data_IF_332107173948
#
_entry.id   IF_332107173948
#
_cell.length_a   1.000
_cell.length_b   1.000
_cell.length_c   1.000
_cell.angle_alpha   90.00
_cell.angle_beta   90.00
_cell.angle_gamma   90.00
#
_symmetry.space_group_name_H-M   'P 1'
#
loop_
_entity.id
_entity.type
_entity.pdbx_description
1 polymer ?
#
# COMPACT_ATOMS: atom_id res chain seq x y z
N UNK A 1 1.40 35.32 13.71
CA UNK A 1 1.51 34.74 12.36
C UNK A 1 2.87 33.17 12.37
N UNK A 2 2.67 32.02 12.20
CA UNK A 2 3.98 31.54 12.28
C UNK A 2 3.82 30.94 10.52
N UNK A 3 4.71 31.60 9.43
CA UNK A 3 4.53 31.43 8.31
C UNK A 3 6.21 30.60 8.27
N UNK A 4 7.07 30.14 8.86
CA UNK A 4 8.47 29.80 8.84
C UNK A 4 8.36 28.11 9.04
N UNK A 5 7.18 27.54 9.77
CA UNK A 5 6.71 26.22 9.53
C UNK A 5 6.83 25.79 8.50
N UNK A 6 5.41 25.94 8.43
CA UNK A 6 4.88 25.13 6.54
C UNK A 6 5.77 24.76 5.66
N UNK A 7 7.00 25.60 5.25
CA UNK A 7 7.95 25.10 4.61
C UNK A 7 9.28 24.55 4.66
N UNK A 8 9.47 24.20 5.53
CA UNK A 8 10.59 23.16 6.32
C UNK A 8 9.80 21.68 6.49
N UNK A 9 8.43 21.99 7.02
CA UNK A 9 7.65 20.70 6.97
C UNK A 9 7.62 20.24 5.72
N UNK A 10 6.73 21.02 4.94
CA UNK A 10 6.59 20.80 3.40
C UNK A 10 8.23 19.92 2.65
N UNK A 11 9.41 20.86 2.74
CA UNK A 11 10.55 19.97 2.55
C UNK A 11 10.93 18.75 2.98
N UNK A 12 10.62 18.57 4.11
CA UNK A 12 10.58 17.02 4.89
C UNK A 12 9.91 16.44 4.63
N UNK A 13 8.79 16.46 4.46
CA UNK A 13 7.36 15.44 3.61
C UNK A 13 7.67 15.05 2.43
N UNK A 14 8.39 15.84 1.41
CA UNK A 14 9.00 15.44 0.10
C UNK A 14 9.93 14.57 0.16
N UNK A 15 10.90 14.74 0.87
CA UNK A 15 11.69 14.33 1.21
C UNK A 15 11.01 12.85 1.68
N UNK A 16 10.69 12.59 2.68
CA UNK A 16 9.91 11.17 3.14
C UNK A 16 9.53 10.52 2.17
N UNK A 17 8.34 11.22 0.98
CA UNK A 17 7.72 10.74 0.07
C UNK A 17 8.73 10.25 -1.14
N UNK A 18 10.02 10.63 -1.85
CA UNK A 18 11.29 10.55 -1.91
C UNK A 18 11.48 8.83 -2.05
N UNK A 19 11.45 8.55 -0.27
CA UNK A 19 11.76 7.25 -0.11
C UNK A 19 10.40 6.15 -0.79
N UNK A 20 9.09 6.22 -0.82
CA UNK A 20 8.14 5.09 -1.47
C UNK A 20 8.89 5.29 -2.92
N UNK A 21 9.08 6.21 -3.66
CA UNK A 21 9.71 5.81 -4.99
C UNK A 21 11.16 4.99 -5.16
N UNK A 22 11.66 5.29 -4.17
CA UNK A 22 13.03 4.35 -4.17
C UNK A 22 12.70 3.05 -3.32
N UNK A 23 11.65 2.55 -2.50
CA UNK A 23 11.17 1.44 -1.94
C UNK A 23 10.51 0.73 -2.86
N UNK A 24 9.53 1.20 -3.68
CA UNK A 24 8.78 0.45 -4.62
C UNK A 24 9.47 -0.49 -5.73
N UNK A 25 11.01 0.38 -6.20
CA UNK A 25 11.75 0.18 -7.27
C UNK A 25 12.32 -0.93 -6.87
N UNK A 26 13.01 -0.92 -5.35
CA UNK A 26 13.34 -2.31 -4.43
C UNK A 26 12.45 -3.11 -4.68
N UNK A 27 11.25 -3.16 -4.11
CA UNK A 27 10.53 -4.28 -4.20
C UNK A 27 10.53 -4.91 -5.53
N UNK A 28 10.15 -3.96 -6.41
CA UNK A 28 9.79 -4.41 -7.86
C UNK A 28 11.43 -5.49 -8.37
N UNK A 29 12.42 -4.42 -7.85
CA UNK A 29 13.53 -5.74 -8.56
C UNK A 29 13.88 -6.81 -7.53
N UNK A 30 13.51 -6.86 -6.84
CA UNK A 30 13.39 -8.62 -5.61
C UNK A 30 11.95 -9.30 -6.21
N UNK A 31 11.15 -8.53 -6.78
CA UNK A 31 10.16 -9.87 -6.78
C UNK A 31 10.37 -10.37 -8.67
N UNK A 32 11.21 -9.55 -9.38
CA UNK A 32 11.49 -10.03 -10.58
C UNK A 32 12.60 -10.57 -10.81
N UNK A 33 13.70 -10.76 -9.43
CA UNK A 33 14.51 -11.44 -9.75
C UNK A 33 14.24 -12.54 -8.97
N UNK A 34 12.93 -13.24 -8.64
CA UNK A 34 12.25 -14.40 -7.85
C UNK A 34 12.41 -14.24 -6.64
N UNK A 35 12.83 -13.57 -6.02
CA UNK A 35 12.68 -13.57 -4.37
C UNK A 35 11.80 -14.20 -3.62
N UNK A 36 10.64 -13.58 -4.27
CA UNK A 36 8.81 -13.64 -3.86
C UNK A 36 8.55 -13.12 -4.96
N UNK A 37 6.99 -13.40 -5.05
CA UNK A 37 5.85 -13.24 -6.12
C UNK A 37 5.20 -12.14 -5.71
N UNK A 38 4.70 -11.18 -6.85
CA UNK A 38 4.15 -10.12 -6.51
C UNK A 38 4.28 -9.54 -8.00
N UNK A 39 2.98 -9.75 -8.34
CA UNK A 39 2.43 -9.26 -9.98
C UNK A 39 2.15 -8.01 -9.81
N UNK A 40 1.78 -7.36 -8.82
CA UNK A 40 0.90 -6.47 -9.24
C UNK A 40 2.03 -5.09 -8.52
N UNK A 41 2.65 -5.09 -7.81
CA UNK A 41 4.06 -3.80 -7.90
C UNK A 41 4.57 -3.71 -8.70
N UNK A 42 4.51 -4.13 -9.83
CA UNK A 42 4.94 -3.30 -11.63
C UNK A 42 4.04 -2.75 -11.75
N UNK A 43 2.57 -2.50 -11.24
CA UNK A 43 1.52 -1.82 -11.42
C UNK A 43 1.54 -0.14 -11.07
N UNK A 44 2.47 -0.10 -9.79
CA UNK A 44 2.73 1.28 -9.07
C UNK A 44 4.45 1.86 -9.49
N UNK A 45 4.83 1.30 -10.58
CA UNK A 45 6.35 1.84 -11.03
C UNK A 45 6.02 2.18 -12.06
N UNK A 46 6.30 3.40 -12.55
CA UNK A 46 6.76 3.70 -14.17
C UNK A 46 8.04 3.35 -14.65
N UNK A 47 9.17 2.93 -14.24
CA UNK A 47 10.49 2.74 -14.42
C UNK A 47 11.37 1.65 -13.67
N UNK A 48 11.51 0.54 -13.88
CA UNK A 48 11.97 -0.95 -13.11
C UNK A 48 13.40 -0.53 -12.78
N UNK A 49 14.28 -0.60 -12.26
CA UNK A 49 15.73 -0.50 -12.09
C UNK A 49 16.00 -1.34 -11.05
N UNK A 50 16.83 -2.35 -11.95
CA UNK A 50 18.05 -3.63 -10.89
C UNK A 50 18.50 -2.76 -9.63
N UNK A 51 18.30 -3.42 -8.32
CA UNK A 51 19.48 -3.47 -7.29
C UNK A 51 20.03 -4.02 -7.00
N UNK A 52 21.39 -4.20 -6.03
CA UNK A 52 22.15 -5.41 -6.16
C UNK A 52 21.92 -6.62 -5.17
N UNK A 53 22.31 -8.25 -5.55
CA UNK A 53 21.71 -8.64 -4.53
C UNK A 53 21.51 -8.71 -3.03
N UNK A 54 22.67 -7.95 -2.37
CA UNK A 54 22.18 -8.09 -1.18
C UNK A 54 20.92 -6.86 -1.12
N UNK A 55 20.23 -5.96 -1.73
CA UNK A 55 19.67 -5.37 -1.33
C UNK A 55 18.40 -6.05 -1.57
N UNK A 56 17.84 -6.56 -2.25
CA UNK A 56 17.12 -8.01 -3.16
C UNK A 56 16.93 -8.54 -1.89
N UNK A 57 17.90 -9.21 -1.40
CA UNK A 57 18.07 -10.00 0.19
C UNK A 57 17.14 -9.42 1.62
N UNK A 58 17.53 -7.77 1.68
CA UNK A 58 17.05 -7.12 2.66
C UNK A 58 15.21 -7.36 2.10
N UNK A 59 14.95 -6.95 1.29
CA UNK A 59 13.92 -6.76 0.53
C UNK A 59 12.86 -7.85 0.64
N UNK A 60 13.26 -8.78 0.23
CA UNK A 60 13.10 -10.44 0.41
C UNK A 60 12.56 -10.56 1.97
N UNK A 61 13.60 -10.41 3.25
CA UNK A 61 13.67 -10.79 4.39
C UNK A 61 12.27 -9.93 4.90
N UNK A 62 12.17 -8.33 4.47
CA UNK A 62 11.25 -7.55 5.08
C UNK A 62 9.44 -8.20 4.34
N UNK A 63 9.88 -8.83 3.32
CA UNK A 63 8.29 -8.76 2.44
C UNK A 63 8.06 -10.06 3.20
N UNK A 64 9.00 -11.29 3.34
CA UNK A 64 8.71 -12.62 4.14
C UNK A 64 8.51 -12.39 5.46
N UNK A 65 8.71 -11.40 6.34
CA UNK A 65 8.18 -11.21 8.28
C UNK A 65 6.84 -10.85 7.56
N UNK A 66 6.57 -9.44 6.99
CA UNK A 66 5.51 -9.14 6.80
C UNK A 66 4.55 -10.02 6.51
N UNK A 67 4.65 -11.03 5.51
CA UNK A 67 3.63 -11.58 5.06
C UNK A 67 3.26 -12.91 5.43
N UNK A 68 4.55 -13.16 6.91
CA UNK A 68 4.69 -14.19 7.54
C UNK A 68 3.12 -13.67 9.07
N UNK A 69 3.30 -12.39 9.40
CA UNK A 69 2.55 -11.68 10.10
C UNK A 69 1.51 -11.76 9.83
N UNK A 70 0.85 -11.39 8.86
CA UNK A 70 -0.37 -11.07 8.15
C UNK A 70 -1.08 -12.43 8.29
N UNK A 71 -0.47 -13.43 7.81
CA UNK A 71 -0.74 -14.69 7.90
C UNK A 71 -1.44 -15.46 8.64
N UNK A 72 -0.10 -14.89 9.82
CA UNK A 72 -0.07 -15.87 10.79
C UNK A 72 -1.69 -15.57 11.84
N UNK A 73 -1.41 -13.82 11.76
CA UNK A 73 -3.30 -13.03 12.20
C UNK A 73 -4.25 -13.78 11.27
N UNK A 74 -4.22 -13.36 9.83
CA UNK A 74 -5.68 -14.14 9.34
C UNK A 74 -5.63 -15.48 10.13
N UNK A 75 -5.09 -16.32 10.24
CA UNK A 75 -5.44 -18.16 10.16
C UNK A 75 -5.42 -18.12 12.10
N UNK A 76 -4.77 -17.01 12.91
CA UNK A 76 -5.16 -17.06 14.53
C UNK A 76 -6.63 -16.68 14.93
N UNK A 77 -7.27 -15.81 13.73
CA UNK A 77 -8.14 -14.86 13.81
C UNK A 77 -9.16 -15.60 12.88
N UNK A 78 -9.49 -16.44 12.66
CA UNK A 78 -10.17 -17.32 11.62
C UNK A 78 -11.57 -17.11 11.85
N UNK A 79 -12.14 -16.99 13.34
CA UNK A 79 -13.07 -17.30 13.38
C UNK A 79 -13.78 -15.90 14.30
N UNK A 80 -13.14 -14.63 14.12
CA UNK A 80 -13.62 -13.55 14.33
C UNK A 80 -14.61 -12.89 13.29
N UNK A 81 -15.51 -12.70 13.82
CA UNK A 81 -16.38 -11.92 13.04
C UNK A 81 -16.18 -10.74 12.02
N UNK A 82 -14.88 -10.18 12.39
CA UNK A 82 -14.35 -9.33 11.53
C UNK A 82 -12.94 -9.02 12.17
N UNK A 83 -12.60 -8.65 10.78
CA UNK A 83 -10.95 -8.56 10.82
C UNK A 83 -10.27 -7.33 10.15
N UNK A 84 -9.53 -6.54 11.20
CA UNK A 84 -8.84 -5.55 10.27
C UNK A 84 -7.47 -5.20 10.01
N UNK A 85 -6.74 -4.90 9.01
CA UNK A 85 -5.53 -4.51 8.88
C UNK A 85 -5.15 -3.30 8.24
N UNK A 86 -4.22 -2.51 9.30
CA UNK A 86 -3.63 -1.03 8.82
C UNK A 86 -2.65 -1.29 8.61
N UNK A 87 -2.35 -0.79 7.12
CA UNK A 87 -1.03 -0.70 6.95
C UNK A 87 -0.62 1.26 6.86
N UNK A 88 0.29 1.46 8.14
CA UNK A 88 0.78 2.86 8.20
C UNK A 88 1.65 3.42 7.39
N UNK A 89 1.70 4.07 6.57
CA UNK A 89 2.97 4.29 5.83
C UNK A 89 3.24 3.22 4.67
N UNK A 90 1.91 2.80 3.94
CA UNK A 90 1.67 1.84 3.00
C UNK A 90 2.48 2.01 1.64
N UNK A 91 2.35 3.31 1.32
CA UNK A 91 3.43 3.72 -0.11
C UNK A 91 2.47 3.00 -0.82
N UNK A 92 3.61 2.59 -1.52
CA UNK A 92 2.73 1.89 -2.88
C UNK A 92 2.95 0.14 -2.98
N UNK A 93 2.67 0.00 -1.38
CA UNK A 93 2.19 -1.76 -1.64
C UNK A 93 1.26 -2.39 -1.96
N UNK A 94 1.13 -3.75 -2.14
CA UNK A 94 0.36 -4.86 -3.07
C UNK A 94 -0.60 -5.82 -2.13
N UNK A 95 -0.09 -5.53 -0.61
CA UNK A 95 -0.59 -6.48 0.27
C UNK A 95 -2.23 -6.59 -0.18
N UNK A 96 -3.21 -5.80 -0.32
CA UNK A 96 -4.50 -5.72 -0.67
C UNK A 96 -4.84 -6.69 -1.76
N UNK A 97 -4.17 -6.48 -3.13
CA UNK A 97 -4.44 -7.23 -3.79
C UNK A 97 -3.69 -8.97 -4.16
N UNK A 98 -2.61 -9.04 -3.34
CA UNK A 98 -1.97 -9.98 -3.29
C UNK A 98 -3.06 -10.89 -2.49
N UNK A 99 -3.53 -10.36 -0.45
CA UNK A 99 -4.44 -11.06 -0.48
C UNK A 99 -5.64 -11.67 -0.85
N UNK A 100 -6.85 -10.42 -1.86
CA UNK A 100 -7.46 -10.57 -2.74
C UNK A 100 -7.52 -11.81 -3.97
N UNK A 101 -6.40 -11.74 -4.34
CA UNK A 101 -5.62 -12.85 -5.28
C UNK A 101 -5.76 -14.32 -4.66
N UNK A 102 -5.44 -14.47 -3.66
CA UNK A 102 -4.87 -15.41 -2.43
C UNK A 102 -6.56 -15.92 -2.14
N UNK A 103 -7.64 -15.38 -2.08
CA UNK A 103 -8.84 -15.38 -1.75
C UNK A 103 -9.14 -15.30 -0.25
N UNK A 104 -7.86 -14.34 0.72
CA UNK A 104 -7.56 -14.37 1.88
C UNK A 104 -8.42 -13.27 2.59
N UNK A 105 -9.19 -12.47 1.85
CA UNK A 105 -10.17 -11.58 1.99
C UNK A 105 -10.96 -11.45 2.91
N UNK A 106 -11.61 -12.79 2.86
CA UNK A 106 -13.12 -13.11 3.50
C UNK A 106 -13.34 -12.81 5.30
N UNK A 107 -14.17 -11.85 5.81
CA UNK A 107 -14.40 -10.96 6.91
C UNK A 107 -13.20 -10.04 7.57
N UNK A 108 -12.25 -9.92 6.51
CA UNK A 108 -10.97 -9.19 6.33
C UNK A 108 -11.40 -7.85 5.97
N UNK A 109 -11.08 -6.55 6.00
CA UNK A 109 -10.75 -5.24 5.51
C UNK A 109 -9.43 -4.68 5.41
N UNK A 110 -9.23 -3.93 4.78
CA UNK A 110 -7.34 -3.50 4.57
C UNK A 110 -7.53 -2.34 4.64
N UNK A 111 -7.18 -1.24 5.32
CA UNK A 111 -6.76 0.06 5.46
C UNK A 111 -5.66 0.57 5.36
N UNK A 112 -5.42 1.44 4.19
CA UNK A 112 -4.29 1.91 4.51
C UNK A 112 -4.37 3.62 4.37
N UNK A 113 -2.84 3.53 4.98
CA UNK A 113 -2.96 5.27 5.69
C UNK A 113 -1.15 5.72 5.16
N UNK A 114 -1.76 7.29 3.86
CA UNK A 114 -0.31 7.80 4.01
C UNK A 114 -0.42 9.27 4.12
N UNK A 115 0.45 9.80 3.00
CA UNK A 115 0.66 11.25 3.07
C UNK A 115 -0.57 11.16 1.96
N UNK A 116 -1.43 12.70 1.75
CA UNK A 116 -2.07 13.12 0.56
C UNK A 116 -1.31 12.41 -0.66
N UNK A 117 -0.63 12.89 -0.57
CA UNK A 117 -0.21 12.75 -1.92
C UNK A 117 0.50 11.53 -2.77
N UNK A 118 1.11 10.55 -1.58
CA UNK A 118 1.42 9.07 -1.71
C UNK A 118 -0.23 8.69 -2.21
N UNK A 119 -1.10 8.69 -1.55
CA UNK A 119 -2.65 8.13 -1.56
C UNK A 119 -3.28 8.58 -2.53
N UNK A 120 -3.05 9.67 -3.57
CA UNK A 120 -3.35 10.72 -4.61
C UNK A 120 -2.63 10.11 -5.79
N UNK A 121 -1.30 9.60 -5.74
CA UNK A 121 -0.75 8.90 -6.47
C UNK A 121 -0.81 7.53 -6.88
N UNK A 122 -1.31 6.96 -5.75
CA UNK A 122 -1.73 5.55 -5.34
C UNK A 122 -2.99 5.18 -6.76
N UNK A 123 -3.81 5.91 -5.64
CA UNK A 123 -5.53 5.67 -6.18
C UNK A 123 -5.51 6.09 -8.12
N UNK A 124 -4.66 7.20 -8.23
CA UNK A 124 -4.86 7.52 -9.81
C UNK A 124 -4.24 6.05 -10.63
N UNK A 125 -2.86 5.40 -9.78
CA UNK A 125 -2.50 4.25 -10.59
C UNK A 125 -3.39 3.46 -10.57
N UNK A 126 -4.04 2.66 -9.54
CA UNK A 126 -5.21 1.81 -9.16
C UNK A 126 -6.34 2.16 -10.67
N UNK A 127 -6.93 3.59 -10.48
CA UNK A 127 -8.11 3.75 -11.47
C UNK A 127 -7.98 3.66 -12.64
N UNK A 128 -6.11 4.21 -13.53
CA UNK A 128 -5.90 4.15 -14.59
C UNK A 128 -5.55 2.24 -14.96
N UNK A 129 -5.50 1.49 -14.51
CA UNK A 129 -5.32 0.15 -14.17
C UNK A 129 -6.73 -0.53 -14.32
N UNK A 130 -6.92 -1.27 -15.43
CA UNK A 130 -8.30 -1.98 -15.25
C UNK A 130 -8.18 -3.09 -14.11
N UNK A 131 -7.12 -4.07 -14.50
CA UNK A 131 -7.11 -5.15 -13.28
C UNK A 131 -7.14 -4.71 -12.52
N UNK A 132 -6.37 -3.86 -11.54
CA UNK A 132 -6.28 -3.86 -10.61
C UNK A 132 -7.62 -2.62 -9.62
N UNK A 133 -8.55 -1.86 -11.15
CA UNK A 133 -9.74 -1.57 -10.67
C UNK A 133 -10.81 -2.57 -10.47
N UNK A 134 -10.59 -3.39 -11.15
CA UNK A 134 -11.14 -4.73 -11.06
C UNK A 134 -11.64 -5.83 -9.68
N UNK A 135 -9.93 -5.59 -9.12
CA UNK A 135 -10.16 -6.14 -7.71
C UNK A 135 -10.65 -5.46 -6.56
N UNK A 136 -11.22 -4.15 -6.83
CA UNK A 136 -11.58 -3.33 -5.63
C UNK A 136 -13.22 -3.68 -5.90
N UNK A 137 -13.89 -4.16 -4.70
CA UNK A 137 -15.13 -5.28 -4.68
C UNK A 137 -16.10 -3.51 -4.36
N UNK A 138 -17.00 -3.44 -5.31
CA UNK A 138 -18.04 -2.53 -5.16
C UNK A 138 -18.96 -2.45 -4.03
N UNK A 139 -18.81 -3.69 -3.81
CA UNK A 139 -20.26 -4.38 -2.96
C UNK A 139 -19.90 -4.73 -1.53
N UNK A 140 -18.81 -4.72 -1.06
CA UNK A 140 -18.26 -4.73 0.99
C UNK A 140 -19.25 -4.04 1.61
N UNK A 141 -20.44 -4.30 2.56
CA UNK A 141 -21.09 -3.63 3.50
C UNK A 141 -19.66 -2.83 4.31
N UNK A 142 -18.74 -3.01 4.52
CA UNK A 142 -17.88 -2.02 4.93
C UNK A 142 -16.95 -1.31 3.73
N UNK A 143 -16.79 -0.31 2.93
CA UNK A 143 -16.27 0.50 2.25
C UNK A 143 -14.42 0.02 2.71
N UNK A 144 -14.23 -1.22 1.71
CA UNK A 144 -12.91 -1.93 0.95
C UNK A 144 -11.98 -0.24 0.82
N UNK A 145 -11.75 0.86 1.47
CA UNK A 145 -11.23 2.64 0.79
C UNK A 145 -9.69 2.64 1.81
N UNK A 146 -9.30 3.04 0.53
CA UNK A 146 -8.06 3.68 1.13
C UNK A 146 -8.34 5.25 1.86
N UNK A 147 -8.46 5.27 3.19
CA UNK A 147 -8.37 6.01 3.89
C UNK A 147 -7.79 6.98 4.12
N UNK A 148 -7.60 8.38 3.47
CA UNK A 148 -7.13 9.45 3.78
C UNK A 148 -7.27 9.55 5.28
N UNK A 149 -5.76 10.05 5.82
CA UNK A 149 -5.67 9.99 7.01
C UNK A 149 -4.75 11.59 6.80
N UNK A 150 -5.42 12.44 6.46
CA UNK A 150 -4.72 13.97 6.22
C UNK A 150 -4.09 14.74 7.78
N UNK A 151 -3.34 14.67 8.25
CA UNK A 151 -2.78 15.77 9.52
C UNK A 151 -3.15 17.33 9.33
N UNK A 152 -4.41 17.50 9.27
CA UNK A 152 -4.84 18.34 10.37
C UNK A 152 -6.27 18.58 9.59
N UNK A 153 -7.57 18.30 10.97
CA UNK A 153 -8.66 18.36 10.66
C UNK A 153 -9.41 17.46 9.87
N UNK A 154 -10.12 16.30 10.38
CA UNK A 154 -11.18 15.94 9.69
C UNK A 154 -10.97 14.54 8.38
N UNK A 155 -10.88 13.08 9.05
CA UNK A 155 -11.31 12.47 8.06
C UNK A 155 -11.77 12.66 6.60
N UNK A 156 -11.98 12.65 5.82
CA UNK A 156 -12.80 13.01 4.63
C UNK A 156 -12.72 11.63 3.48
N UNK A 157 -14.02 11.10 3.75
CA UNK A 157 -14.34 9.64 3.33
C UNK A 157 -14.31 9.99 1.70
N UNK A 158 -13.45 9.16 0.71
CA UNK A 158 -13.81 9.24 -0.78
C UNK A 158 -15.20 8.93 -0.93
N UNK A 159 -16.25 9.62 -1.09
CA UNK A 159 -17.28 9.17 -2.06
C UNK A 159 -17.31 9.34 -3.49
N UNK A 160 -17.08 8.26 -4.03
CA UNK A 160 -17.14 7.92 -5.89
C UNK A 160 -18.30 8.60 -6.04
N UNK A 161 -19.02 9.40 -6.18
CA UNK A 161 -20.02 10.08 -6.88
C UNK A 161 -19.79 10.20 -8.39
N UNK A 162 -20.90 8.92 -9.21
CA UNK A 162 -20.60 8.52 -10.75
C UNK A 162 -20.84 10.15 -11.35
#
# INVERSE_FOLDING_TARGET
MPLTNRKQQRGRDTSVQGTNDSSVVSKVSAAAQGYYQDVFLRQFVSKVHRRTPLINRGYYVRWRAVDHCVRSFLHVTENCPLRQIVSLGAGFDSLYFRLHADEALDRVVVFEVDFPDVVQRKAALINSNKTLRAMLDPHLPFPTGLLEVCQTRAVRRFRLES
#
